data_IF_367220058525
#
_entry.id   IF_367220058525
#
_cell.length_a   1.000
_cell.length_b   1.000
_cell.length_c   1.000
_cell.angle_alpha   90.00
_cell.angle_beta   90.00
_cell.angle_gamma   90.00
#
_symmetry.space_group_name_H-M   'P 1'
#
loop_
_entity.id
_entity.type
_entity.pdbx_description
1 polymer ?
#
# COMPACT_ATOMS: atom_id res chain seq x y z
N UNK A 1 14.15 3.28 -16.29
CA UNK A 1 15.43 3.98 -15.74
C UNK A 1 15.53 2.90 -13.82
N UNK A 2 14.63 2.35 -13.24
CA UNK A 2 15.52 1.52 -12.57
C UNK A 2 16.32 0.42 -12.36
N UNK A 3 15.82 -0.32 -14.07
CA UNK A 3 16.32 -1.12 -14.64
C UNK A 3 17.54 -1.11 -15.52
N UNK A 4 17.47 0.34 -16.06
CA UNK A 4 18.76 0.75 -17.07
C UNK A 4 19.93 1.28 -16.12
N UNK A 5 20.87 0.59 -15.41
CA UNK A 5 21.86 0.47 -14.76
C UNK A 5 22.57 0.00 -15.66
N UNK A 6 23.89 0.32 -15.68
CA UNK A 6 25.81 0.02 -15.99
C UNK A 6 25.60 -1.40 -15.47
N UNK A 7 26.02 -2.83 -16.11
CA UNK A 7 26.08 -4.12 -15.71
C UNK A 7 26.77 -4.09 -14.12
N UNK A 8 28.11 -2.97 -14.29
CA UNK A 8 28.88 -3.22 -12.95
C UNK A 8 28.16 -2.97 -11.51
N UNK A 9 27.25 -1.34 -11.68
CA UNK A 9 26.98 -0.55 -10.94
C UNK A 9 25.67 -1.10 -9.94
N UNK A 10 24.79 -1.51 -11.40
CA UNK A 10 23.32 -1.89 -11.01
C UNK A 10 22.78 -1.65 -9.61
N UNK A 11 23.27 -2.65 -8.49
CA UNK A 11 23.29 -2.61 -7.35
C UNK A 11 23.28 -1.50 -6.49
N UNK A 12 24.32 -0.13 -6.92
CA UNK A 12 24.64 0.81 -6.20
C UNK A 12 23.63 2.11 -6.65
N UNK A 13 23.62 1.75 -7.87
CA UNK A 13 22.89 3.01 -8.72
C UNK A 13 21.06 2.98 -8.56
N UNK A 14 21.07 1.43 -8.30
CA UNK A 14 19.20 1.79 -8.03
C UNK A 14 19.12 2.08 -6.38
N UNK A 15 20.19 1.61 -5.35
CA UNK A 15 19.86 2.00 -4.12
C UNK A 15 19.84 3.26 -3.99
N UNK A 16 20.70 3.88 -4.65
CA UNK A 16 20.68 5.41 -4.69
C UNK A 16 19.65 6.31 -5.27
N UNK A 17 18.70 5.70 -6.13
CA UNK A 17 17.95 6.36 -7.17
C UNK A 17 16.44 5.70 -6.01
N UNK A 18 15.96 4.36 -5.30
CA UNK A 18 15.55 4.32 -4.76
C UNK A 18 15.64 5.41 -3.45
N UNK A 19 16.59 5.56 -3.05
CA UNK A 19 16.93 6.19 -1.31
C UNK A 19 16.24 7.69 -1.78
N UNK A 20 16.66 8.67 -3.27
CA UNK A 20 16.38 9.70 -3.64
C UNK A 20 14.87 9.80 -3.47
N UNK A 21 14.21 8.76 -4.07
CA UNK A 21 12.60 8.71 -4.39
C UNK A 21 11.71 8.71 -2.81
N UNK A 22 12.62 7.67 -1.90
CA UNK A 22 11.94 7.70 -0.17
C UNK A 22 12.73 8.27 -0.14
N UNK A 23 13.38 10.00 0.28
CA UNK A 23 13.50 11.20 0.66
C UNK A 23 12.49 12.06 -0.32
N UNK A 24 12.49 12.50 -1.44
CA UNK A 24 12.18 13.06 -1.97
C UNK A 24 10.44 13.09 -2.09
N UNK A 25 9.89 12.21 -1.72
CA UNK A 25 8.68 11.68 -1.57
C UNK A 25 7.55 12.52 -0.10
N UNK A 26 7.51 13.84 -0.72
CA UNK A 26 7.45 14.51 0.88
C UNK A 26 5.75 14.75 1.16
N UNK A 27 5.19 15.49 -0.21
CA UNK A 27 3.92 15.41 -0.84
C UNK A 27 3.31 15.22 -1.93
N UNK A 28 1.68 15.36 -2.15
CA UNK A 28 1.13 15.06 -3.45
C UNK A 28 1.73 14.97 -4.58
N UNK A 29 2.53 16.29 -4.71
CA UNK A 29 2.64 16.60 -6.14
C UNK A 29 3.98 15.78 -6.53
N UNK A 30 4.86 14.84 -5.29
CA UNK A 30 6.26 14.40 -5.59
C UNK A 30 5.48 13.19 -6.32
N UNK A 31 4.72 12.36 -5.35
CA UNK A 31 3.55 11.35 -5.90
C UNK A 31 3.49 11.14 -7.56
N UNK A 32 2.95 12.79 -7.93
CA UNK A 32 2.40 12.56 -9.34
C UNK A 32 3.62 12.86 -10.57
N UNK A 33 4.99 12.82 -10.08
CA UNK A 33 5.97 13.29 -10.81
C UNK A 33 6.66 11.70 -10.98
N UNK A 34 6.29 10.94 -9.70
CA UNK A 34 6.54 9.82 -9.93
C UNK A 34 5.83 8.69 -10.82
N UNK A 35 4.59 9.08 -10.06
CA UNK A 35 3.41 8.34 -11.29
C UNK A 35 3.54 8.57 -12.89
N UNK A 36 3.80 9.72 -13.27
CA UNK A 36 3.99 10.24 -14.39
C UNK A 36 5.12 9.14 -15.45
N UNK A 37 6.40 9.02 -14.49
CA UNK A 37 7.51 7.59 -14.91
C UNK A 37 6.82 6.24 -15.19
N UNK A 38 5.78 6.07 -14.94
CA UNK A 38 5.23 4.80 -14.34
C UNK A 38 6.35 4.31 -12.46
N UNK A 39 6.79 5.27 -12.16
CA UNK A 39 7.64 5.05 -10.52
C UNK A 39 6.84 3.80 -9.69
N UNK A 40 5.71 4.27 -9.54
CA UNK A 40 4.83 2.73 -8.71
C UNK A 40 4.91 1.62 -9.24
N UNK A 41 4.05 1.58 -10.27
CA UNK A 41 4.29 0.54 -11.47
C UNK A 41 5.42 -0.56 -11.34
N UNK A 42 6.17 0.52 -11.65
CA UNK A 42 7.72 -0.43 -11.46
C UNK A 42 8.53 -0.81 -9.87
N UNK A 43 8.35 0.04 -8.51
CA UNK A 43 8.18 -0.41 -7.38
C UNK A 43 7.56 -1.90 -7.04
N UNK A 44 6.13 -1.82 -7.37
CA UNK A 44 5.37 -2.80 -7.51
C UNK A 44 5.71 -3.98 -7.84
N UNK A 45 6.20 -3.97 -9.55
CA UNK A 45 6.88 -5.17 -10.06
C UNK A 45 7.92 -5.54 -10.11
N UNK A 46 9.01 -4.86 -9.11
CA UNK A 46 10.37 -5.11 -8.90
C UNK A 46 10.09 -5.67 -7.75
N UNK A 47 9.10 -5.35 -6.61
CA UNK A 47 9.33 -5.81 -5.23
C UNK A 47 9.59 -7.43 -4.87
N UNK A 48 8.56 -8.41 -5.47
CA UNK A 48 8.47 -9.51 -5.48
C UNK A 48 9.24 -10.59 -6.31
N UNK A 49 10.69 -10.13 -7.00
CA UNK A 49 11.33 -10.68 -7.69
C UNK A 49 12.76 -11.02 -6.43
N UNK A 50 13.37 -11.88 -7.76
CA UNK A 50 14.48 -12.14 -6.83
C UNK A 50 16.07 -11.08 -7.91
N UNK A 51 15.48 -10.36 -8.19
CA UNK A 51 16.95 -9.46 -8.57
C UNK A 51 17.00 -8.16 -7.87
N UNK A 52 16.12 -8.08 -6.66
CA UNK A 52 16.18 -7.15 -4.95
C UNK A 52 16.54 -7.72 -4.27
N UNK A 53 17.89 -6.90 -3.16
CA UNK A 53 18.10 -7.11 -2.30
C UNK A 53 17.09 -6.65 -0.93
N UNK A 54 17.67 -7.06 0.04
CA UNK A 54 16.62 -6.44 1.38
C UNK A 54 17.10 -4.98 1.39
N UNK A 55 17.81 -4.44 0.96
CA UNK A 55 17.84 -2.75 0.87
C UNK A 55 16.76 -2.10 0.24
N UNK A 56 17.01 -2.74 -1.42
CA UNK A 56 15.97 -2.01 -1.78
C UNK A 56 14.44 -2.52 -1.86
N UNK A 57 14.69 -3.35 -1.02
CA UNK A 57 12.99 -4.05 -0.80
C UNK A 57 12.03 -2.95 0.70
N UNK A 58 13.41 -2.81 1.43
CA UNK A 58 12.92 -2.09 2.31
C UNK A 58 12.53 -0.41 2.11
N UNK A 59 13.75 0.21 0.75
CA UNK A 59 13.41 1.50 0.33
C UNK A 59 11.85 1.55 -0.18
N UNK A 60 11.64 0.50 -1.55
CA UNK A 60 10.31 0.20 -1.65
C UNK A 60 9.16 0.28 -0.61
N UNK A 61 9.15 -0.28 0.25
CA UNK A 61 8.19 -0.60 1.54
C UNK A 61 8.08 1.16 1.69
N UNK A 62 9.22 1.49 2.52
CA UNK A 62 8.87 3.02 2.73
C UNK A 62 8.37 3.52 1.79
N UNK A 63 8.90 4.04 0.82
CA UNK A 63 8.00 4.71 -0.37
C UNK A 63 7.13 4.79 -0.61
N UNK A 64 5.87 3.45 -0.36
CA UNK A 64 4.64 2.70 -0.71
C UNK A 64 4.27 3.12 0.94
N UNK A 65 4.74 3.06 2.11
CA UNK A 65 4.36 3.43 3.35
C UNK A 65 4.02 5.07 3.68
N UNK A 66 5.13 6.35 3.02
CA UNK A 66 4.79 7.16 2.77
C UNK A 66 3.72 7.58 1.98
N UNK A 67 3.55 7.06 0.83
CA UNK A 67 2.56 7.41 -0.17
C UNK A 67 1.18 7.12 0.52
N UNK A 68 0.99 5.70 1.38
CA UNK A 68 -0.59 5.74 1.27
C UNK A 68 -0.89 6.68 2.55
N UNK A 69 0.32 7.03 3.40
CA UNK A 69 0.13 8.24 4.49
C UNK A 69 -0.56 8.89 4.10
N UNK A 70 -0.52 9.59 2.83
CA UNK A 70 -1.09 10.99 1.99
C UNK A 70 -2.56 10.39 1.82
N UNK A 71 -3.74 10.75 2.51
CA UNK A 71 -4.90 10.35 1.53
C UNK A 71 -5.62 10.59 0.53
N UNK A 72 -4.78 11.36 -0.34
CA UNK A 72 -4.95 11.56 -1.58
C UNK A 72 -4.45 11.00 -2.48
N UNK A 73 -2.83 10.63 -2.18
CA UNK A 73 -1.91 9.38 -2.95
C UNK A 73 -2.80 7.87 -2.65
N UNK A 74 -3.00 7.39 -1.36
CA UNK A 74 -3.72 6.28 -0.89
C UNK A 74 -4.54 6.22 -1.48
N UNK A 75 -5.88 6.75 -1.58
CA UNK A 75 -6.89 7.02 -2.60
C UNK A 75 -6.62 6.48 -4.05
N UNK A 76 -5.55 7.27 -4.86
CA UNK A 76 -5.07 7.03 -6.01
C UNK A 76 -4.34 5.56 -6.17
N UNK A 77 -3.50 5.43 -5.11
CA UNK A 77 -2.84 3.91 -5.04
C UNK A 77 -3.72 3.03 -4.97
N UNK A 78 -5.24 3.20 -4.10
CA UNK A 78 -6.22 2.04 -4.19
C UNK A 78 -6.95 1.92 -5.26
N UNK A 79 -7.48 2.92 -6.00
CA UNK A 79 -8.42 2.80 -7.38
C UNK A 79 -7.41 2.53 -8.62
N UNK A 80 -6.28 2.91 -8.67
CA UNK A 80 -5.52 3.25 -10.05
C UNK A 80 -4.54 1.90 -9.76
N UNK A 81 -3.92 1.90 -8.49
CA UNK A 81 -2.83 0.75 -8.77
C UNK A 81 -3.31 -0.62 -8.48
N UNK A 82 -4.73 -0.42 -7.50
CA UNK A 82 -5.19 -1.40 -7.17
C UNK A 82 -4.37 -2.07 -5.80
N UNK A 83 -3.74 -1.42 -4.97
CA UNK A 83 -2.51 -1.83 -4.38
C UNK A 83 -2.97 -2.43 -3.20
N UNK A 84 -4.23 -2.34 -2.56
CA UNK A 84 -4.82 -3.68 -1.50
C UNK A 84 -4.78 -4.77 -2.60
N UNK A 85 -4.97 -5.40 -3.52
CA UNK A 85 -4.89 -6.47 -4.51
C UNK A 85 -3.81 -6.91 -4.75
N UNK A 86 -3.01 -5.70 -5.08
CA UNK A 86 -1.32 -6.01 -4.92
C UNK A 86 -0.91 -6.82 -3.84
N UNK A 87 -1.41 -5.80 -2.48
CA UNK A 87 -0.47 -6.54 -1.72
C UNK A 87 -1.19 -8.02 -1.31
N UNK A 88 -2.02 -8.09 -0.86
CA UNK A 88 -2.67 -9.56 -1.02
C UNK A 88 -2.16 -10.44 -1.89
N UNK A 89 -1.72 -10.21 -3.39
CA UNK A 89 -1.08 -11.43 -4.18
C UNK A 89 0.39 -11.43 -4.29
N UNK A 90 1.20 -10.56 -2.81
CA UNK A 90 2.58 -10.73 -2.86
C UNK A 90 2.82 -11.09 -1.63
N UNK A 91 1.80 -10.52 -0.93
CA UNK A 91 2.36 -11.25 1.08
C UNK A 91 2.55 -12.31 0.86
N UNK A 92 2.34 -13.59 0.26
CA UNK A 92 2.49 -14.74 0.81
C UNK A 92 3.72 -15.22 -0.06
N UNK A 93 4.44 -14.46 -0.90
CA UNK A 93 5.49 -15.12 -1.69
C UNK A 93 6.80 -15.26 -0.48
N UNK A 94 7.29 -16.22 -1.17
CA UNK A 94 8.03 -17.49 -0.34
C UNK A 94 9.82 -16.20 0.11
N UNK A 95 10.03 -15.55 -1.05
CA UNK A 95 11.39 -15.06 -1.12
C UNK A 95 11.25 -13.87 0.21
N UNK A 96 9.86 -13.33 0.63
CA UNK A 96 9.77 -12.63 1.58
C UNK A 96 9.90 -12.65 3.13
N UNK A 97 10.26 -11.93 3.86
CA UNK A 97 10.89 -12.75 5.30
C UNK A 97 9.57 -12.39 5.94
N UNK A 98 9.21 -12.29 7.22
CA UNK A 98 8.15 -12.29 7.97
C UNK A 98 8.12 -10.72 8.65
N UNK A 99 9.29 -9.72 8.39
CA UNK A 99 9.19 -8.47 8.72
C UNK A 99 8.69 -7.81 7.25
N UNK A 100 9.23 -7.95 6.12
CA UNK A 100 8.40 -7.37 4.90
C UNK A 100 7.12 -7.93 4.71
N UNK A 101 6.54 -9.25 5.36
CA UNK A 101 5.42 -9.19 5.64
C UNK A 101 4.60 -8.62 6.01
N UNK A 102 4.87 -8.30 7.38
CA UNK A 102 4.43 -7.72 8.81
C UNK A 102 4.38 -6.04 8.18
N UNK A 103 5.63 -5.67 7.04
CA UNK A 103 5.36 -4.26 6.58
C UNK A 103 4.74 -3.75 5.86
N UNK A 104 4.07 -5.24 4.97
CA UNK A 104 3.02 -4.76 4.02
C UNK A 104 1.47 -4.65 4.70
N UNK A 105 1.57 -5.67 5.90
CA UNK A 105 0.61 -5.51 6.54
C UNK A 105 -0.20 -4.32 7.24
N UNK A 106 0.99 -3.42 7.63
CA UNK A 106 0.90 -2.23 8.15
C UNK A 106 1.02 -0.94 6.68
N UNK A 107 1.34 -1.48 5.51
CA UNK A 107 0.61 -0.38 4.60
C UNK A 107 -0.75 -0.59 4.00
N UNK A 108 -1.03 -1.83 4.14
CA UNK A 108 -2.38 -2.51 3.90
C UNK A 108 -3.20 -1.34 5.10
N UNK A 109 -3.71 -1.82 6.55
CA UNK A 109 -4.15 -0.72 7.23
C UNK A 109 -4.35 0.10 7.28
N UNK A 110 -3.14 0.94 6.79
CA UNK A 110 -2.78 2.07 7.00
C UNK A 110 -3.87 2.66 5.10
N UNK A 111 -3.65 1.88 4.35
CA UNK A 111 -4.10 2.07 3.05
C UNK A 111 -6.28 2.02 2.87
N UNK A 112 -6.60 0.96 4.26
CA UNK A 112 -7.77 0.85 3.66
C UNK A 112 -8.43 1.95 4.82
N UNK A 113 -7.83 1.88 5.81
CA UNK A 113 -8.27 2.91 6.73
C UNK A 113 -8.53 4.29 6.26
N UNK A 114 -7.72 4.93 5.22
CA UNK A 114 -7.57 6.21 4.73
C UNK A 114 -8.54 5.92 3.76
N UNK A 115 -8.87 4.88 3.24
CA UNK A 115 -10.29 4.20 1.82
C UNK A 115 -11.33 4.73 2.92
N UNK A 116 -11.30 3.98 4.09
CA UNK A 116 -12.84 4.06 4.43
C UNK A 116 -13.14 5.34 4.79
N UNK A 117 -11.90 6.03 5.67
CA UNK A 117 -12.13 7.65 5.78
C UNK A 117 -12.74 8.54 4.56
N UNK A 118 -12.33 8.69 3.41
CA UNK A 118 -12.53 9.23 2.17
C UNK A 118 -13.92 8.80 2.09
N UNK A 119 -14.62 7.27 1.65
CA UNK A 119 -15.27 6.72 1.90
C UNK A 119 -16.40 7.75 2.38
N UNK A 120 -16.07 7.66 4.05
CA UNK A 120 -17.24 8.68 5.10
C UNK A 120 -17.22 10.15 4.57
N UNK A 121 -16.31 10.51 4.27
CA UNK A 121 -16.55 12.40 3.94
C UNK A 121 -16.58 12.58 2.48
N UNK A 122 -17.25 11.18 1.35
CA UNK A 122 -17.57 11.77 0.30
C UNK A 122 -18.93 12.07 0.04
N UNK A 123 -19.19 12.84 -0.92
CA UNK A 123 -20.67 13.62 -0.89
C UNK A 123 -21.18 12.33 -1.66
N UNK A 124 -23.19 12.86 -1.09
CA UNK A 124 -23.97 12.04 -1.12
C UNK A 124 -24.22 11.59 -2.67
N UNK A 125 -23.87 12.61 -3.26
CA UNK A 125 -23.72 12.41 -5.11
C UNK A 125 -23.09 11.82 -5.75
N UNK A 126 -21.85 11.26 -4.91
CA UNK A 126 -20.86 9.79 -5.00
C UNK A 126 -21.79 8.49 -5.47
N UNK A 127 -21.68 7.90 -6.83
CA UNK A 127 -22.43 6.39 -6.73
C UNK A 127 -22.49 5.40 -5.52
N UNK A 128 -23.61 4.83 -5.20
CA UNK A 128 -23.59 4.22 -4.03
C UNK A 128 -22.56 3.25 -4.00
N UNK A 129 -22.25 2.78 -5.50
CA UNK A 129 -21.79 2.13 -5.47
C UNK A 129 -20.22 1.84 -5.06
N UNK A 130 -19.54 2.80 -5.30
CA UNK A 130 -18.03 3.43 -5.02
C UNK A 130 -17.75 2.73 -3.19
N UNK A 131 -18.55 3.25 -2.27
CA UNK A 131 -17.83 2.56 -1.14
C UNK A 131 -18.24 1.17 -0.98
N UNK A 132 -19.33 0.75 -1.85
CA UNK A 132 -19.38 -1.01 -1.58
C UNK A 132 -18.50 -1.68 -2.62
N UNK A 133 -17.94 -1.15 -3.33
CA UNK A 133 -17.06 -1.89 -4.08
C UNK A 133 -15.85 -1.77 -3.47
N UNK A 134 -15.30 -0.53 -2.88
CA UNK A 134 -14.07 -0.41 -1.74
C UNK A 134 -14.37 -1.26 -0.49
N UNK A 135 -15.22 -1.30 -0.47
CA UNK A 135 -15.45 -2.08 1.10
C UNK A 135 -15.52 -3.60 0.93
N UNK A 136 -16.21 -3.82 -0.27
CA UNK A 136 -16.31 -5.55 -0.56
C UNK A 136 -14.52 -6.15 -1.21
N UNK A 137 -14.22 -4.84 -2.04
CA UNK A 137 -12.67 -5.69 -2.18
C UNK A 137 -11.65 -5.82 -1.07
N UNK A 138 -12.24 -4.38 -0.13
CA UNK A 138 -11.45 -4.72 1.01
C UNK A 138 -11.88 -5.68 1.93
N UNK A 139 -12.95 -6.29 1.85
CA UNK A 139 -13.15 -7.69 3.02
C UNK A 139 -12.32 -8.84 1.97
N UNK A 140 -12.58 -9.05 0.66
CA UNK A 140 -12.18 -9.96 -0.09
C UNK A 140 -10.00 -9.98 0.08
N UNK A 141 -9.61 -8.99 -0.07
CA UNK A 141 -8.27 -8.74 0.18
C UNK A 141 -7.84 -8.93 1.84
N UNK A 142 -8.36 -8.80 1.78
CA UNK A 142 -7.77 -8.60 4.08
C UNK A 142 -8.18 -10.05 4.63
N UNK A 143 -8.44 -11.48 3.89
CA UNK A 143 -8.63 -12.73 4.38
C UNK A 143 -7.27 -12.90 4.06
N UNK A 144 -6.72 -12.71 3.18
CA UNK A 144 -5.45 -13.06 2.75
C UNK A 144 -4.68 -12.51 3.70
N UNK A 145 -4.34 -11.08 3.89
CA UNK A 145 -3.62 -10.34 4.43
C UNK A 145 -3.94 -10.69 5.94
N UNK A 146 -4.89 -11.32 6.56
CA UNK A 146 -5.07 -11.93 7.72
C UNK A 146 -4.45 -13.16 8.12
N UNK A 147 -4.56 -13.92 6.59
CA UNK A 147 -3.92 -15.42 7.14
C UNK A 147 -2.18 -15.33 6.84
N UNK A 148 -1.86 -14.25 6.47
CA UNK A 148 -0.59 -14.04 5.80
C UNK A 148 -0.29 -13.69 7.79
N UNK A 149 -0.68 -12.51 8.59
CA UNK A 149 -0.37 -12.27 9.82
C UNK A 149 -0.78 -13.82 10.49
N UNK A 150 -1.49 -14.45 10.40
CA UNK A 150 -1.63 -15.27 11.42
C UNK A 150 -0.48 -16.34 11.59
N UNK A 151 -0.04 -16.83 10.35
CA UNK A 151 1.25 -17.48 10.45
C UNK A 151 2.31 -16.48 11.14
N UNK A 152 2.45 -15.60 11.23
CA UNK A 152 3.50 -14.26 12.21
C UNK A 152 2.60 -14.22 13.77
N UNK A 153 2.03 -14.89 13.77
CA UNK A 153 1.52 -14.89 15.25
C UNK A 153 2.66 -14.45 16.76
N UNK A 154 3.11 -14.90 16.27
CA UNK A 154 4.55 -14.53 17.44
C UNK A 154 4.79 -13.02 17.33
N UNK A 155 5.16 -12.37 16.47
CA UNK A 155 5.38 -11.26 16.60
C UNK A 155 4.17 -10.11 16.87
N UNK A 156 4.43 -8.82 17.66
CA UNK A 156 3.50 -8.11 18.05
C UNK A 156 2.75 -7.39 16.88
N UNK A 157 4.24 -7.02 16.08
CA UNK A 157 3.47 -6.06 14.47
C UNK A 157 2.56 -7.07 13.91
N UNK A 158 2.26 -7.92 13.82
CA UNK A 158 1.68 -8.98 12.82
C UNK A 158 0.00 -8.66 13.52
N UNK A 159 -0.19 -8.68 15.73
CA UNK A 159 -1.04 -8.77 16.25
C UNK A 159 -1.49 -7.54 15.78
N UNK A 160 -0.83 -5.91 15.74
CA UNK A 160 -0.99 -5.17 15.79
C UNK A 160 -1.76 -4.75 14.50
N UNK A 161 -1.61 -5.06 13.43
CA UNK A 161 -2.03 -5.12 11.70
C UNK A 161 -3.09 -5.85 12.06
N UNK A 162 -3.36 -7.10 12.40
CA UNK A 162 -4.74 -7.58 12.47
C UNK A 162 -5.63 -6.65 13.04
N UNK A 163 -5.40 -6.25 14.29
CA UNK A 163 -6.03 -5.08 15.15
C UNK A 163 -6.97 -4.47 14.21
N UNK A 164 -5.76 -3.61 13.90
CA UNK A 164 -5.80 -2.37 12.87
C UNK A 164 -6.84 -2.31 11.22
N UNK A 165 -6.46 -3.65 10.99
CA UNK A 165 -7.62 -4.54 9.88
C UNK A 165 -8.64 -4.82 9.95
N UNK A 166 -9.24 -5.33 11.07
CA UNK A 166 -10.29 -5.63 11.37
C UNK A 166 -11.10 -4.74 12.00
N UNK A 167 -10.35 -3.35 12.30
CA UNK A 167 -11.54 -2.21 12.97
C UNK A 167 -11.96 -1.52 11.84
N UNK A 168 -10.74 -1.66 10.66
CA UNK A 168 -11.10 -1.18 9.75
C UNK A 168 -12.37 -1.84 8.89
N UNK A 169 -12.30 -2.75 8.68
CA UNK A 169 -13.47 -4.11 8.14
C UNK A 169 -14.71 -3.73 9.00
N UNK A 170 -14.66 -3.60 10.02
CA UNK A 170 -15.98 -3.77 10.89
C UNK A 170 -16.37 -2.30 11.09
N UNK A 171 -15.91 -1.18 10.93
CA UNK A 171 -16.30 0.03 10.61
C UNK A 171 -17.14 0.82 9.47
N UNK A 172 -18.25 1.53 9.84
CA UNK A 172 -18.92 1.96 8.66
C UNK A 172 -18.06 2.72 7.64
N UNK A 173 -18.54 1.98 6.61
CA UNK A 173 -17.71 2.84 5.13
C UNK A 173 -18.99 3.57 4.18
N UNK A 174 -20.38 3.59 4.80
CA UNK A 174 -21.01 4.59 4.00
C UNK A 174 -20.76 5.78 4.59
N UNK A 175 -21.45 7.01 3.72
CA UNK A 175 -20.84 8.21 3.77
C UNK A 175 -21.36 8.86 4.84
N UNK A 176 -21.29 9.61 5.43
CA UNK A 176 -22.02 10.79 6.68
C UNK A 176 -23.62 11.16 5.96
N UNK A 177 -24.65 10.94 6.58
CA UNK A 177 -26.05 11.82 5.80
C UNK A 177 -25.41 13.21 6.78
N UNK A 178 -25.70 13.97 5.76
CA UNK A 178 -26.34 15.60 5.95
C UNK A 178 -27.30 15.45 6.77
N UNK A 179 -27.19 16.29 7.83
CA UNK A 179 -28.35 16.68 8.64
C UNK A 179 -28.99 17.72 7.89
N UNK A 180 -30.36 17.82 7.36
CA UNK A 180 -31.03 18.74 6.47
C UNK A 180 -30.65 19.76 7.69
N UNK A 181 -31.02 20.96 7.17
CA UNK A 181 -30.33 22.84 7.85
C UNK A 181 -31.88 22.92 8.45
#
# INVERSE_FOLDING_TARGET
>A
MLLSSSAEHHHQEREWVLTLISEGLIEPMDYNILQNRSGVKLLLSLFPTCMVDMAARRLILNILKTAVRMPSVGHDLFYRMSLHSWIASVIDNRLLTGWERCYLGQIYSILIDNEREISRHSSTDNPKYRYKVASTCTRITAQKVLAAMESLSSKETAGENVRAIQSAIDAKWRPKRKKPL
#
